data_IF_796626879216
#
_entry.id   IF_796626879216
#
_cell.length_a   1.000
_cell.length_b   1.000
_cell.length_c   1.000
_cell.angle_alpha   90.00
_cell.angle_beta   90.00
_cell.angle_gamma   90.00
#
_symmetry.space_group_name_H-M   'P 1'
#
loop_
_entity.id
_entity.type
_entity.pdbx_description
1 polymer ?
#
# COMPACT_ATOMS: atom_id res chain seq x y z
N UNK A 1 -1.28 63.49 -26.11
CA UNK A 1 0.39 63.24 -25.38
C UNK A 1 1.17 63.09 -24.21
N UNK A 2 0.93 63.86 -23.34
CA UNK A 2 1.71 63.95 -21.97
C UNK A 2 1.15 62.16 -20.61
N UNK A 3 -0.22 61.88 -21.55
CA UNK A 3 -0.33 60.76 -20.67
C UNK A 3 0.16 58.98 -20.97
N UNK A 4 0.60 59.37 -22.24
CA UNK A 4 0.79 57.76 -22.85
C UNK A 4 2.94 57.91 -22.70
N UNK A 5 3.15 58.60 -22.36
CA UNK A 5 4.79 59.20 -22.23
C UNK A 5 5.15 58.47 -20.66
N UNK A 6 3.94 58.79 -19.63
CA UNK A 6 3.85 58.81 -18.52
C UNK A 6 3.89 56.99 -18.52
N UNK A 7 2.81 56.56 -19.00
CA UNK A 7 2.76 54.74 -18.70
C UNK A 7 3.96 54.13 -19.53
N UNK A 8 4.43 54.34 -20.64
CA UNK A 8 5.79 54.20 -21.26
C UNK A 8 7.34 54.13 -20.27
N UNK A 9 6.93 55.22 -19.67
CA UNK A 9 7.96 55.98 -18.47
C UNK A 9 8.04 54.71 -16.91
N UNK A 10 6.48 54.37 -16.52
CA UNK A 10 6.73 53.41 -15.46
C UNK A 10 6.84 51.86 -15.89
N UNK A 11 6.68 51.58 -17.34
CA UNK A 11 7.03 50.02 -17.57
C UNK A 11 8.19 50.12 -18.04
N UNK A 12 8.94 51.21 -18.52
CA UNK A 12 10.68 51.19 -18.48
C UNK A 12 11.47 51.37 -16.83
N UNK A 13 10.08 51.48 -16.15
CA UNK A 13 11.15 51.88 -15.27
C UNK A 13 10.68 50.17 -14.09
N UNK A 14 9.84 49.82 -14.62
CA UNK A 14 9.58 48.08 -13.75
C UNK A 14 10.17 46.94 -14.02
N UNK A 15 11.37 47.43 -15.77
CA UNK A 15 12.05 46.73 -16.47
C UNK A 15 13.66 47.05 -15.69
N UNK A 16 14.12 47.50 -14.28
CA UNK A 16 14.91 47.67 -14.23
C UNK A 16 15.37 45.36 -13.34
N UNK A 17 15.49 44.95 -14.76
CA UNK A 17 16.60 43.51 -14.36
C UNK A 17 17.34 43.83 -13.15
N UNK A 18 16.74 43.38 -11.91
CA UNK A 18 17.71 43.07 -11.02
C UNK A 18 18.64 41.53 -11.51
N UNK A 19 19.21 42.22 -11.75
CA UNK A 19 21.23 41.46 -11.89
C UNK A 19 20.85 40.80 -10.39
N UNK A 20 20.05 40.06 -9.96
CA UNK A 20 21.07 39.84 -8.02
C UNK A 20 21.93 38.86 -8.83
N UNK A 21 23.30 39.09 -8.13
CA UNK A 21 23.64 38.03 -8.03
C UNK A 21 23.08 36.57 -7.83
N UNK A 22 23.42 35.55 -8.27
CA UNK A 22 22.27 34.48 -7.81
C UNK A 22 23.45 33.10 -7.04
N UNK A 23 22.82 33.48 -5.86
CA UNK A 23 23.65 32.82 -4.72
C UNK A 23 23.88 31.51 -4.86
N UNK A 24 25.63 31.28 -4.78
CA UNK A 24 26.58 29.82 -5.24
C UNK A 24 25.50 29.09 -4.08
N UNK A 25 25.02 28.11 -5.07
CA UNK A 25 24.73 27.14 -4.61
C UNK A 25 25.17 26.51 -3.45
N UNK A 26 24.28 25.56 -2.48
CA UNK A 26 24.63 24.96 -1.32
C UNK A 26 25.80 23.97 -1.85
N UNK A 27 27.32 23.73 -1.10
CA UNK A 27 27.70 22.46 -1.48
C UNK A 27 27.05 21.56 -1.08
N UNK A 28 26.69 20.01 -2.56
CA UNK A 28 26.38 18.70 -2.33
C UNK A 28 27.16 17.67 -2.83
N UNK A 29 26.81 16.12 -2.69
CA UNK A 29 27.66 15.36 -3.25
C UNK A 29 26.88 14.80 -4.52
N UNK A 30 27.40 14.43 -5.40
CA UNK A 30 27.12 13.92 -6.65
C UNK A 30 27.65 12.23 -6.42
N UNK A 31 27.24 11.25 -6.39
CA UNK A 31 27.62 9.73 -6.22
C UNK A 31 27.15 9.74 -7.47
N UNK A 32 28.66 8.50 -8.21
CA UNK A 32 28.34 7.37 -9.15
C UNK A 32 28.89 6.17 -8.35
N UNK A 33 27.74 5.51 -8.77
CA UNK A 33 28.04 3.65 -9.18
C UNK A 33 27.71 3.30 -10.46
N UNK A 34 29.16 2.57 -10.55
CA UNK A 34 29.64 2.21 -11.68
C UNK A 34 28.80 3.10 -12.96
N UNK A 35 29.78 4.34 -12.67
CA UNK A 35 29.71 5.25 -13.65
C UNK A 35 28.38 6.13 -14.09
N UNK A 36 27.28 5.32 -13.27
CA UNK A 36 25.88 6.53 -13.38
C UNK A 36 25.83 6.79 -12.16
N UNK A 37 25.43 8.16 -12.05
CA UNK A 37 24.99 9.26 -11.29
C UNK A 37 23.46 8.84 -10.48
N UNK A 38 23.81 9.05 -9.10
CA UNK A 38 22.83 9.16 -8.63
C UNK A 38 22.67 10.69 -7.25
N UNK A 39 21.52 10.98 -6.88
CA UNK A 39 21.69 11.91 -6.00
C UNK A 39 21.19 11.53 -4.57
N UNK A 40 21.37 12.38 -3.68
CA UNK A 40 21.12 12.07 -2.27
C UNK A 40 20.21 11.28 -1.88
N UNK A 41 20.01 10.20 -0.84
CA UNK A 41 19.02 9.47 -0.81
C UNK A 41 18.47 8.57 -1.96
N UNK A 42 18.92 8.56 -3.22
CA UNK A 42 18.64 7.03 -4.19
C UNK A 42 18.18 5.92 -3.75
N UNK A 43 17.54 5.08 -3.97
CA UNK A 43 17.70 3.64 -3.56
C UNK A 43 18.01 3.17 -4.65
N UNK A 44 18.53 1.88 -4.33
CA UNK A 44 19.20 1.20 -5.77
C UNK A 44 19.03 -0.33 -5.39
N UNK A 45 19.20 -1.02 -6.43
CA UNK A 45 18.73 -2.68 -6.55
C UNK A 45 20.12 -3.44 -7.06
N UNK A 46 20.51 -3.76 -5.79
CA UNK A 46 21.94 -4.76 -6.06
C UNK A 46 22.08 -6.16 -5.02
N UNK A 47 22.85 -7.26 -6.19
CA UNK A 47 23.01 -8.30 -5.51
C UNK A 47 23.66 -8.80 -4.28
N UNK A 48 23.49 -10.06 -3.56
CA UNK A 48 24.34 -10.74 -2.68
C UNK A 48 26.01 -10.73 -3.25
N UNK A 49 26.78 -10.46 -2.67
CA UNK A 49 28.30 -10.43 -3.29
C UNK A 49 28.48 -9.52 -4.06
N UNK A 50 27.93 -8.05 -4.70
CA UNK A 50 28.04 -7.38 -5.94
C UNK A 50 29.61 -6.63 -5.69
N UNK A 51 30.33 -6.36 -6.49
CA UNK A 51 31.12 -5.15 -6.28
C UNK A 51 31.00 -3.93 -7.15
N UNK A 52 30.77 -2.95 -6.52
CA UNK A 52 30.56 -1.57 -6.81
C UNK A 52 31.93 -0.79 -7.12
N UNK A 53 31.55 -0.08 -8.09
CA UNK A 53 32.55 1.22 -8.42
C UNK A 53 32.18 2.47 -7.86
N UNK A 54 32.40 3.07 -6.68
CA UNK A 54 32.05 4.29 -6.38
C UNK A 54 32.71 5.38 -6.58
N UNK A 55 32.45 6.48 -6.96
CA UNK A 55 32.96 7.87 -7.28
C UNK A 55 32.19 8.91 -6.93
N UNK A 56 32.98 9.70 -6.15
CA UNK A 56 32.03 11.11 -5.34
C UNK A 56 32.50 12.37 -5.72
N UNK A 57 31.72 13.15 -6.38
CA UNK A 57 32.25 14.82 -6.57
C UNK A 57 31.36 15.59 -5.93
N UNK A 58 31.86 16.90 -5.28
CA UNK A 58 31.56 17.66 -4.70
C UNK A 58 30.58 18.73 -6.06
N UNK A 59 29.81 19.24 -5.71
CA UNK A 59 29.03 20.23 -6.62
C UNK A 59 28.61 21.39 -5.78
N UNK A 60 28.31 22.72 -6.46
CA UNK A 60 27.53 23.30 -5.44
C UNK A 60 29.29 24.25 -4.51
N UNK A 61 29.06 25.20 -4.01
CA UNK A 61 29.66 25.96 -3.24
C UNK A 61 30.64 26.54 -4.31
N UNK A 62 32.23 26.42 -3.73
CA UNK A 62 33.40 27.16 -4.62
C UNK A 62 33.40 26.60 -5.48
N UNK A 63 33.05 25.51 -5.95
CA UNK A 63 33.44 24.49 -7.37
C UNK A 63 32.46 24.84 -8.31
N UNK A 64 30.86 25.59 -7.95
CA UNK A 64 30.18 26.07 -9.44
C UNK A 64 30.85 27.65 -9.48
N UNK A 65 31.09 28.28 -8.25
CA UNK A 65 31.87 29.74 -8.48
C UNK A 65 32.94 29.96 -9.63
N UNK A 66 33.47 28.70 -9.21
CA UNK A 66 35.15 28.18 -10.21
C UNK A 66 34.65 27.97 -11.88
N UNK A 67 33.82 27.06 -11.76
CA UNK A 67 32.79 26.67 -13.27
C UNK A 67 32.21 27.51 -14.08
N UNK A 68 31.65 28.32 -13.21
CA UNK A 68 30.22 29.39 -14.23
C UNK A 68 30.96 30.98 -13.29
N UNK A 69 32.03 31.09 -13.30
CA UNK A 69 32.34 32.72 -13.04
C UNK A 69 31.49 33.38 -13.80
N UNK A 70 30.57 33.74 -14.87
CA UNK A 70 30.10 34.32 -14.65
C UNK A 70 28.83 34.45 -14.43
N UNK A 71 28.19 33.50 -13.60
CA UNK A 71 26.85 33.63 -13.17
C UNK A 71 27.29 34.18 -11.56
N UNK A 72 28.69 33.94 -11.16
CA UNK A 72 28.50 34.55 -9.47
C UNK A 72 30.00 35.44 -9.30
N UNK A 73 30.32 35.95 -10.03
CA UNK A 73 30.94 37.01 -10.36
C UNK A 73 30.53 37.93 -11.00
N UNK A 74 30.90 39.40 -10.33
CA UNK A 74 30.60 40.66 -10.82
C UNK A 74 31.42 41.14 -11.75
N UNK A 75 31.17 40.98 -13.23
CA UNK A 75 31.94 40.89 -14.05
C UNK A 75 31.56 42.69 -14.60
N UNK A 76 32.38 43.29 -13.66
CA UNK A 76 32.90 44.78 -13.83
C UNK A 76 33.49 45.28 -15.26
N UNK A 77 33.71 45.97 -16.28
CA UNK A 77 34.69 46.53 -17.18
C UNK A 77 36.24 46.23 -16.74
N UNK A 78 36.31 46.16 -15.41
CA UNK A 78 38.16 45.85 -14.51
C UNK A 78 37.68 44.70 -14.34
N UNK A 79 36.64 43.65 -14.44
CA UNK A 79 37.05 41.97 -14.23
C UNK A 79 37.11 41.09 -15.56
N UNK A 80 38.35 40.32 -15.63
CA UNK A 80 38.60 39.42 -16.91
C UNK A 80 38.69 38.00 -16.43
N UNK A 81 38.26 37.08 -16.83
CA UNK A 81 38.70 35.97 -16.70
C UNK A 81 39.50 35.72 -17.27
N UNK A 82 40.91 34.76 -17.24
CA UNK A 82 41.68 34.71 -17.95
C UNK A 82 41.81 32.88 -17.57
N UNK A 83 41.48 32.13 -17.24
CA UNK A 83 41.56 30.58 -17.06
C UNK A 83 40.16 30.47 -16.50
N UNK A 84 39.64 29.36 -16.66
CA UNK A 84 38.56 28.30 -16.08
C UNK A 84 38.46 27.01 -16.29
N UNK A 85 38.31 25.82 -15.11
CA UNK A 85 38.05 24.72 -14.81
C UNK A 85 37.45 24.46 -14.36
N UNK A 86 37.69 22.55 -13.91
CA UNK A 86 36.84 22.07 -12.42
C UNK A 86 36.91 22.70 -11.14
N UNK A 87 38.18 22.48 -11.28
CA UNK A 87 39.38 22.85 -9.72
C UNK A 87 40.40 24.41 -10.18
N UNK A 88 39.80 25.30 -11.10
CA UNK A 88 40.53 26.33 -10.97
C UNK A 88 40.04 27.39 -11.85
N UNK A 89 40.19 28.73 -11.03
CA UNK A 89 39.98 29.85 -11.56
C UNK A 89 41.00 30.85 -11.60
N UNK A 90 40.95 31.94 -12.80
CA UNK A 90 42.13 32.62 -12.79
C UNK A 90 41.53 33.80 -13.54
N UNK A 91 41.21 34.88 -12.78
CA UNK A 91 40.94 36.41 -13.18
C UNK A 91 41.84 37.27 -13.12
N UNK A 92 41.38 38.51 -13.84
CA UNK A 92 42.00 40.04 -13.31
C UNK A 92 40.99 40.78 -12.84
N UNK A 93 41.09 41.34 -11.50
CA UNK A 93 40.41 42.59 -10.97
C UNK A 93 41.11 43.75 -10.86
N UNK A 94 40.68 44.90 -11.50
CA UNK A 94 41.03 46.14 -11.56
C UNK A 94 42.79 46.22 -11.81
N UNK A 95 43.46 44.94 -12.94
CA UNK A 95 44.68 44.98 -12.66
C UNK A 95 45.41 43.89 -11.36
N UNK A 96 45.25 43.45 -10.36
CA UNK A 96 45.29 42.00 -9.70
C UNK A 96 45.08 41.39 -9.97
N UNK A 97 45.89 39.81 -10.58
CA UNK A 97 45.38 38.80 -10.67
C UNK A 97 45.06 37.84 -9.71
N UNK A 98 44.42 37.43 -9.43
CA UNK A 98 43.29 36.34 -8.11
C UNK A 98 43.49 35.25 -9.14
N UNK A 99 43.47 34.32 -8.17
CA UNK A 99 43.37 32.61 -8.34
C UNK A 99 42.55 31.72 -7.10
N UNK A 100 41.82 31.53 -8.04
CA UNK A 100 41.20 30.18 -6.91
C UNK A 100 41.30 28.81 -7.54
N UNK A 101 42.00 27.94 -6.59
CA UNK A 101 42.23 26.58 -6.76
C UNK A 101 41.98 25.48 -5.61
N UNK A 102 41.33 24.97 -6.11
CA UNK A 102 41.39 23.34 -5.31
C UNK A 102 42.44 22.53 -5.17
N UNK A 103 42.82 22.91 -3.44
CA UNK A 103 44.34 22.06 -2.94
C UNK A 103 44.21 20.54 -2.55
N UNK A 104 42.76 20.13 -2.25
CA UNK A 104 42.21 18.82 -1.93
C UNK A 104 40.88 18.43 -1.81
N UNK A 105 40.79 17.82 -2.35
CA UNK A 105 39.19 16.99 -2.15
C UNK A 105 39.17 15.60 -1.35
N UNK A 106 38.56 15.25 -0.15
CA UNK A 106 38.61 13.97 0.46
C UNK A 106 37.24 13.11 0.55
N UNK A 107 36.97 11.96 0.44
CA UNK A 107 35.88 11.46 0.89
C UNK A 107 36.24 10.51 1.78
N UNK A 108 35.41 10.37 3.05
CA UNK A 108 35.11 9.70 3.61
C UNK A 108 33.39 8.71 3.11
N UNK A 109 34.06 7.46 3.15
CA UNK A 109 33.11 6.14 3.02
C UNK A 109 33.19 5.65 3.74
N UNK A 110 31.36 5.60 4.44
CA UNK A 110 31.13 4.56 6.01
C UNK A 110 29.73 4.09 5.40
N UNK A 111 29.58 3.00 6.17
CA UNK A 111 28.64 2.15 5.54
C UNK A 111 27.95 1.36 7.52
N UNK A 112 27.01 0.19 6.75
CA UNK A 112 27.16 -0.47 8.50
C UNK A 112 27.77 -1.41 8.13
N UNK A 113 27.62 -2.77 9.07
CA UNK A 113 28.29 -3.89 8.94
C UNK A 113 28.45 -4.76 7.83
N UNK A 114 27.17 -3.96 6.59
CA UNK A 114 27.10 -5.17 5.44
C UNK A 114 27.48 -4.99 4.28
N UNK A 115 28.52 -3.94 4.29
CA UNK A 115 29.25 -3.63 3.28
C UNK A 115 31.10 -3.28 3.61
N UNK A 116 31.65 -4.06 2.81
CA UNK A 116 32.97 -3.92 2.55
C UNK A 116 33.97 -2.97 1.83
N UNK A 117 34.62 -1.89 2.29
CA UNK A 117 34.70 -0.83 1.69
C UNK A 117 36.05 -0.60 1.85
N UNK A 118 36.47 -0.93 0.49
CA UNK A 118 38.48 -0.41 -0.04
C UNK A 118 38.18 0.51 -0.69
N UNK A 119 38.93 1.83 0.12
CA UNK A 119 39.37 2.80 -1.03
C UNK A 119 40.41 2.84 -1.80
N UNK A 120 40.38 3.40 -3.25
CA UNK A 120 41.35 3.79 -4.22
C UNK A 120 42.09 4.47 -3.28
N UNK A 121 43.46 4.12 -3.44
CA UNK A 121 44.91 4.62 -3.03
C UNK A 121 45.09 5.77 -3.88
N UNK A 122 44.59 6.11 -5.04
CA UNK A 122 45.31 7.01 -6.32
C UNK A 122 44.73 7.80 -6.10
N UNK A 123 43.04 7.70 -5.94
CA UNK A 123 41.88 8.26 -5.86
C UNK A 123 41.39 8.78 -4.69
N UNK A 124 41.58 10.21 -3.45
CA UNK A 124 40.83 10.56 -2.65
C UNK A 124 39.02 10.34 -2.35
N UNK A 125 38.88 10.37 -4.14
CA UNK A 125 36.93 10.17 -4.08
C UNK A 125 36.33 9.12 -4.79
N UNK A 126 37.64 7.86 -4.50
CA UNK A 126 37.20 6.91 -5.40
C UNK A 126 36.97 5.65 -4.18
N UNK A 127 35.79 4.52 -3.99
CA UNK A 127 35.98 3.48 -3.40
C UNK A 127 35.53 2.06 -4.32
N UNK A 128 35.93 0.94 -3.82
CA UNK A 128 35.41 -0.28 -4.84
C UNK A 128 34.49 -0.59 -3.27
N UNK A 129 32.86 -1.26 -3.32
CA UNK A 129 32.34 -1.41 -2.38
C UNK A 129 32.10 -2.85 -2.76
N UNK A 130 32.24 -3.85 -1.79
CA UNK A 130 31.70 -5.09 -1.81
C UNK A 130 30.06 -5.31 -0.94
N UNK A 131 29.09 -5.97 -1.80
CA UNK A 131 28.35 -5.89 -1.33
C UNK A 131 27.98 -7.44 -0.07
N UNK A 132 27.38 -7.53 1.48
CA UNK A 132 28.16 -8.50 2.13
C UNK A 132 27.12 -9.72 1.53
N UNK A 133 27.86 -10.97 1.43
CA UNK A 133 26.68 -12.37 1.77
C UNK A 133 25.87 -12.99 2.29
N UNK A 134 25.78 -12.30 3.49
CA UNK A 134 24.62 -12.56 4.36
C UNK A 134 23.13 -11.93 4.07
N UNK A 135 22.54 -12.52 4.90
CA UNK A 135 20.78 -12.12 4.70
C UNK A 135 20.54 -10.62 5.94
N UNK A 136 20.51 -9.84 4.39
CA UNK A 136 19.86 -8.57 4.60
C UNK A 136 19.15 -7.67 3.80
N UNK A 137 18.14 -7.24 4.06
CA UNK A 137 17.66 -6.39 2.47
C UNK A 137 17.73 -5.08 2.10
N UNK A 138 18.35 -4.51 2.80
CA UNK A 138 18.91 -2.93 2.94
C UNK A 138 20.11 -3.01 3.67
N UNK A 139 20.36 -1.66 2.95
CA UNK A 139 21.90 -1.69 3.65
C UNK A 139 22.45 0.24 2.94
N UNK A 140 23.16 0.85 3.75
CA UNK A 140 23.55 2.05 2.95
C UNK A 140 25.16 2.24 2.25
N UNK A 141 24.81 3.35 1.50
CA UNK A 141 26.68 3.74 1.54
C UNK A 141 26.59 5.37 1.75
N UNK A 142 27.13 5.87 2.96
CA UNK A 142 27.05 7.12 3.51
C UNK A 142 28.95 7.83 2.96
N UNK A 143 29.09 9.09 2.67
CA UNK A 143 29.85 9.97 1.84
C UNK A 143 29.96 11.47 2.19
N UNK A 144 30.86 11.58 3.24
CA UNK A 144 30.99 12.70 3.90
C UNK A 144 32.42 12.98 3.00
N UNK A 145 32.64 14.13 1.96
CA UNK A 145 33.02 14.96 1.48
C UNK A 145 33.83 16.25 1.43
N UNK A 146 34.85 16.21 1.51
CA UNK A 146 35.49 17.76 2.18
C UNK A 146 36.01 18.31 1.12
N UNK A 147 36.02 19.24 0.71
CA UNK A 147 37.44 20.52 -0.16
C UNK A 147 37.70 21.34 0.92
N UNK A 148 39.63 21.67 0.30
CA UNK A 148 40.47 22.77 0.61
C UNK A 148 40.12 23.83 -0.60
N UNK A 149 40.00 24.70 -0.74
CA UNK A 149 39.93 25.53 -2.03
C UNK A 149 41.46 26.67 -1.47
N UNK A 150 42.12 27.11 -2.15
CA UNK A 150 42.83 27.86 -2.32
C UNK A 150 42.50 29.32 -2.67
N UNK A 151 42.54 30.27 -2.09
CA UNK A 151 42.77 31.79 -2.64
C UNK A 151 43.93 32.85 -2.62
N UNK A 152 44.29 33.16 -3.91
CA UNK A 152 45.63 33.93 -3.87
C UNK A 152 45.31 35.09 -4.58
N UNK A 153 45.37 36.41 -4.22
CA UNK A 153 45.66 37.65 -5.00
C UNK A 153 46.59 38.53 -4.68
N UNK A 154 47.43 38.94 -5.13
CA UNK A 154 48.98 39.47 -4.81
C UNK A 154 49.64 38.47 -3.41
N UNK A 155 49.53 39.52 -2.32
CA UNK A 155 50.10 38.96 -1.01
C UNK A 155 49.54 38.44 -0.40
N UNK A 156 47.39 38.58 -0.69
CA UNK A 156 46.59 37.58 0.05
C UNK A 156 46.53 36.12 -0.31
N UNK A 157 46.77 35.31 0.69
CA UNK A 157 46.18 33.81 0.94
C UNK A 157 44.85 34.06 1.25
N UNK A 158 44.08 32.98 1.61
CA UNK A 158 43.05 32.34 2.10
C UNK A 158 42.19 31.14 2.14
N UNK A 159 42.05 30.38 2.97
CA UNK A 159 41.73 28.82 2.63
C UNK A 159 39.84 29.04 2.56
N UNK A 160 39.68 28.31 1.83
CA UNK A 160 38.11 27.72 2.43
C UNK A 160 37.84 26.69 2.35
N UNK A 161 37.38 26.06 3.37
CA UNK A 161 37.05 25.01 3.73
C UNK A 161 35.03 24.24 3.10
N UNK A 162 34.91 23.31 2.40
CA UNK A 162 33.46 22.95 2.17
C UNK A 162 33.35 21.44 2.89
N UNK A 163 32.48 21.14 2.86
CA UNK A 163 31.82 19.56 3.87
C UNK A 163 30.61 19.39 3.23
N UNK A 164 30.09 18.53 2.41
CA UNK A 164 29.29 18.20 2.33
C UNK A 164 28.89 16.30 2.38
N UNK A 165 27.46 16.22 2.78
CA UNK A 165 27.42 14.56 2.95
C UNK A 165 26.38 14.34 1.52
N UNK A 166 26.51 12.65 1.87
CA UNK A 166 25.15 12.07 0.52
C UNK A 166 25.12 10.58 1.34
N UNK A 167 23.80 10.43 1.05
CA UNK A 167 23.57 8.62 1.29
C UNK A 167 22.93 8.08 -0.25
N UNK A 168 23.08 6.66 0.20
CA UNK A 168 22.33 5.94 -1.12
C UNK A 168 21.94 4.75 -0.21
N UNK A 169 20.75 4.28 -0.51
CA UNK A 169 20.20 2.80 0.00
C UNK A 169 20.94 1.81 -1.34
N UNK A 170 20.99 0.73 -0.66
CA UNK A 170 21.36 -0.18 -1.54
C UNK A 170 20.17 -1.58 -0.88
N UNK A 171 19.13 -2.15 -2.06
CA UNK A 171 18.41 -2.47 -1.78
C UNK A 171 18.55 -4.02 -2.09
N UNK A 172 18.76 -4.95 -1.48
CA UNK A 172 19.42 -6.84 -1.79
C UNK A 172 18.21 -7.42 -2.45
N UNK A 173 18.33 -7.86 -3.65
CA UNK A 173 17.43 -8.62 -4.52
C UNK A 173 17.72 -10.35 -3.78
N UNK A 174 16.42 -10.54 -3.72
CA UNK A 174 16.26 -12.18 -2.81
C UNK A 174 16.30 -12.28 -2.00
N UNK A 175 16.64 -11.23 -0.92
CA UNK A 175 15.99 -11.50 1.10
C UNK A 175 15.19 -10.98 1.34
N UNK A 176 13.95 -12.04 0.74
CA UNK A 176 12.30 -12.05 1.15
C UNK A 176 12.42 -13.36 1.89
N UNK A 177 12.90 -13.45 3.56
CA UNK A 177 12.94 -14.39 4.37
C UNK A 177 10.99 -13.32 4.93
N UNK A 178 10.17 -14.17 4.75
CA UNK A 178 8.90 -13.56 5.55
C UNK A 178 9.23 -13.77 7.24
N UNK A 179 8.93 -13.14 7.42
CA UNK A 179 9.67 -13.44 9.20
C UNK A 179 8.14 -12.71 10.09
N UNK A 180 6.91 -12.52 9.71
CA UNK A 180 5.63 -12.22 9.90
C UNK A 180 4.47 -12.78 9.39
N UNK A 181 3.63 -13.43 9.41
CA UNK A 181 2.45 -14.12 8.80
C UNK A 181 1.12 -13.95 10.18
N UNK A 182 -0.29 -13.31 8.75
CA UNK A 182 -1.21 -13.37 10.00
C UNK A 182 -2.21 -13.20 8.47
N UNK A 183 -3.38 -13.50 9.16
CA UNK A 183 -4.51 -13.84 7.92
C UNK A 183 -4.25 -12.45 6.94
N UNK A 184 -4.58 -11.38 7.22
CA UNK A 184 -4.55 -9.91 7.02
C UNK A 184 -2.83 -9.43 6.19
N UNK A 185 -2.11 -9.70 6.94
CA UNK A 185 -0.94 -9.34 7.21
C UNK A 185 0.24 -10.44 6.60
N UNK A 186 1.61 -9.56 5.75
CA UNK A 186 2.20 -10.70 5.70
C UNK A 186 3.58 -9.24 5.76
N UNK A 187 4.50 -9.79 6.46
CA UNK A 187 5.80 -8.99 6.82
C UNK A 187 7.19 -9.49 5.88
N UNK A 188 7.93 -8.55 5.67
CA UNK A 188 9.31 -9.00 5.13
C UNK A 188 10.60 -8.36 5.19
N UNK A 189 11.58 -8.41 4.94
CA UNK A 189 12.83 -7.56 5.27
C UNK A 189 13.16 -7.56 6.89
N UNK A 190 13.89 -6.92 7.39
CA UNK A 190 14.02 -6.89 9.05
C UNK A 190 13.66 -6.99 9.98
N UNK A 191 13.72 -8.44 11.12
CA UNK A 191 12.63 -8.61 11.64
C UNK A 191 12.95 -7.95 12.93
N UNK A 192 11.82 -7.33 13.46
CA UNK A 192 12.04 -6.30 14.55
C UNK A 192 10.68 -6.86 15.79
N UNK A 193 10.81 -6.80 16.96
CA UNK A 193 9.59 -6.78 17.95
C UNK A 193 8.73 -5.92 18.19
N UNK A 194 9.09 -5.06 17.87
CA UNK A 194 8.36 -3.45 18.13
C UNK A 194 7.34 -3.28 17.02
N UNK A 195 7.87 -3.96 15.73
CA UNK A 195 7.03 -3.90 14.12
C UNK A 195 5.72 -5.27 14.79
N UNK A 196 6.21 -6.13 15.21
CA UNK A 196 5.47 -7.76 15.25
C UNK A 196 4.31 -7.44 16.45
N UNK A 197 4.83 -6.57 17.70
CA UNK A 197 3.68 -5.90 18.36
C UNK A 197 2.53 -5.42 17.73
N UNK A 198 2.84 -4.43 17.14
CA UNK A 198 1.85 -3.56 16.84
C UNK A 198 1.05 -4.28 15.60
N UNK A 199 1.51 -5.14 14.50
CA UNK A 199 1.24 -6.24 13.71
C UNK A 199 0.09 -6.88 14.37
N UNK A 200 0.60 -7.53 15.36
CA UNK A 200 -0.85 -8.10 16.32
C UNK A 200 -1.78 -7.53 16.55
N UNK A 201 -1.54 -6.50 16.99
CA UNK A 201 -2.88 -4.81 17.11
C UNK A 201 -3.58 -4.89 16.09
N UNK A 202 -2.71 -4.75 14.92
CA UNK A 202 -3.65 -4.48 13.79
C UNK A 202 -4.76 -5.77 13.22
N UNK A 203 -4.04 -6.94 13.50
CA UNK A 203 -4.46 -8.13 12.80
C UNK A 203 -5.82 -8.10 13.81
N UNK A 204 -5.71 -7.81 15.55
CA UNK A 204 -6.80 -8.22 15.84
C UNK A 204 -7.72 -6.67 15.68
N UNK A 205 -7.76 -5.95 15.24
CA UNK A 205 -8.37 -5.21 15.08
C UNK A 205 -9.24 -5.38 13.44
N UNK A 206 -8.32 -6.12 12.76
CA UNK A 206 -9.57 -6.71 11.74
C UNK A 206 -10.22 -8.20 12.22
N UNK A 207 -9.57 -8.63 12.89
CA UNK A 207 -10.69 -9.60 13.46
C UNK A 207 -12.16 -8.88 14.15
N UNK A 208 -11.75 -8.57 14.91
CA UNK A 208 -13.15 -7.33 15.60
C UNK A 208 -13.82 -6.54 15.14
N UNK A 209 -13.36 -6.17 13.95
CA UNK A 209 -14.44 -5.49 12.57
C UNK A 209 -14.76 -6.24 11.87
N UNK A 210 -14.29 -7.31 11.83
CA UNK A 210 -14.75 -8.96 10.93
C UNK A 210 -16.19 -9.47 11.77
N UNK A 211 -16.01 -9.65 12.83
CA UNK A 211 -16.80 -10.28 14.17
C UNK A 211 -18.12 -9.03 14.26
N UNK A 212 -17.33 -7.72 14.60
CA UNK A 212 -18.86 -6.70 14.70
C UNK A 212 -19.48 -6.62 13.36
N UNK A 213 -18.89 -6.55 12.20
CA UNK A 213 -19.68 -6.42 10.75
C UNK A 213 -20.53 -8.05 10.77
N UNK A 214 -20.04 -8.78 11.02
CA UNK A 214 -20.91 -9.81 10.91
C UNK A 214 -22.03 -10.43 12.02
N UNK A 215 -22.04 -9.53 13.38
CA UNK A 215 -23.19 -9.64 14.09
C UNK A 215 -23.66 -8.35 13.76
N UNK A 216 -23.93 -7.54 13.04
CA UNK A 216 -24.53 -6.20 12.85
C UNK A 216 -23.94 -4.95 13.40
N UNK A 217 -23.35 -5.47 14.66
CA UNK A 217 -22.76 -4.21 15.62
C UNK A 217 -22.06 -3.48 15.21
N UNK A 218 -22.63 -2.18 14.12
CA UNK A 218 -22.11 -1.49 13.29
C UNK A 218 -21.70 -0.13 14.22
N UNK A 219 -21.94 0.21 15.29
CA UNK A 219 -21.25 1.32 16.28
C UNK A 219 -20.05 0.79 16.89
N UNK A 220 -19.98 -0.57 17.29
CA UNK A 220 -18.26 -0.81 17.11
C UNK A 220 -17.93 -0.83 16.18
N UNK A 221 -17.92 -1.76 15.15
CA UNK A 221 -17.35 -1.86 13.96
C UNK A 221 -16.78 -0.38 13.70
N UNK A 222 -17.58 0.56 13.55
CA UNK A 222 -17.13 2.25 13.22
C UNK A 222 -16.14 2.33 14.32
N UNK A 223 -15.87 2.10 15.30
CA UNK A 223 -15.28 2.27 16.48
C UNK A 223 -13.50 1.69 16.18
N UNK A 224 -13.92 0.18 16.11
CA UNK A 224 -12.94 -0.07 15.92
C UNK A 224 -12.36 -0.13 14.58
N UNK A 225 -13.03 0.39 13.27
CA UNK A 225 -12.26 0.88 12.02
C UNK A 225 -11.06 2.20 13.04
N UNK A 226 -11.69 2.75 13.35
CA UNK A 226 -10.95 4.09 13.98
C UNK A 226 -9.71 3.80 15.41
N UNK A 227 -9.71 2.23 15.74
CA UNK A 227 -8.72 1.87 16.36
C UNK A 227 -7.11 1.11 15.35
N UNK A 228 -8.16 0.79 14.57
CA UNK A 228 -7.27 0.33 12.96
C UNK A 228 -6.70 1.21 12.90
N UNK A 229 -7.15 2.72 12.68
CA UNK A 229 -6.32 3.76 11.89
C UNK A 229 -5.35 4.50 12.65
N UNK A 230 -5.43 4.16 14.01
CA UNK A 230 -4.70 4.48 15.06
C UNK A 230 -3.42 3.56 15.00
N UNK A 231 -4.29 2.24 15.02
CA UNK A 231 -2.27 1.37 15.39
C UNK A 231 -1.92 1.35 13.74
N UNK A 232 -2.23 1.17 13.05
CA UNK A 232 -1.62 1.88 11.53
C UNK A 232 -0.71 2.68 11.37
N UNK A 233 -1.13 4.04 12.32
CA UNK A 233 -0.47 5.31 12.42
C UNK A 233 0.72 5.24 12.93
N UNK A 234 0.52 4.21 14.10
CA UNK A 234 1.12 4.41 15.11
C UNK A 234 2.32 3.33 15.00
N UNK A 235 2.38 2.28 13.69
CA UNK A 235 3.17 1.84 13.15
C UNK A 235 3.84 2.42 12.32
N UNK A 236 3.29 3.15 11.17
CA UNK A 236 4.00 3.68 10.46
C UNK A 236 4.95 4.87 11.17
N UNK A 237 4.66 5.65 12.45
CA UNK A 237 5.44 6.49 12.98
C UNK A 237 6.63 5.61 13.74
N UNK A 238 6.65 4.71 14.12
CA UNK A 238 7.41 3.50 14.56
C UNK A 238 8.57 3.38 13.68
N UNK A 239 7.97 2.57 12.26
CA UNK A 239 8.91 2.27 10.71
C UNK A 239 9.72 3.99 10.48
N UNK A 240 9.40 4.87 10.30
CA UNK A 240 9.83 6.15 10.06
C UNK A 240 10.83 6.30 11.29
N UNK A 241 10.81 6.47 12.61
CA UNK A 241 11.86 6.20 13.44
C UNK A 241 12.37 5.36 14.03
N UNK A 242 12.66 3.86 13.30
CA UNK A 242 13.67 3.17 13.19
C UNK A 242 14.60 3.33 12.14
N UNK A 243 13.50 3.85 10.98
CA UNK A 243 14.47 3.83 9.55
C UNK A 243 15.32 5.36 9.77
N UNK A 244 15.08 6.43 10.56
CA UNK A 244 15.39 7.47 10.86
C UNK A 244 17.04 7.30 12.09
N UNK A 245 16.76 5.83 12.61
CA UNK A 245 17.46 5.90 13.54
C UNK A 245 18.61 4.55 13.08
N UNK A 246 18.45 4.03 12.29
CA UNK A 246 19.27 3.01 11.58
C UNK A 246 18.92 3.16 10.08
N UNK A 247 19.39 3.80 8.75
CA UNK A 247 18.95 4.23 7.55
C UNK A 247 18.97 2.97 7.30
N UNK A 248 19.81 1.67 7.10
CA UNK A 248 19.74 -0.16 6.84
C UNK A 248 18.11 -0.73 6.74
N UNK A 249 17.52 0.08 7.71
CA UNK A 249 16.53 -0.61 8.35
C UNK A 249 15.33 -1.07 7.15
N UNK A 250 15.10 -1.91 6.76
CA UNK A 250 13.72 -2.05 5.89
C UNK A 250 12.85 -3.06 6.39
N UNK A 251 11.89 -2.89 6.36
CA UNK A 251 10.51 -3.73 6.58
C UNK A 251 9.19 -3.54 5.51
N UNK A 252 8.70 -4.72 5.01
CA UNK A 252 7.93 -4.03 3.54
C UNK A 252 7.25 -5.02 4.16
N UNK A 253 5.51 -4.36 4.35
CA UNK A 253 4.66 -5.03 4.91
C UNK A 253 3.42 -5.12 3.90
N UNK A 254 2.80 -5.91 3.63
CA UNK A 254 1.75 -6.48 2.66
C UNK A 254 0.33 -6.70 3.53
N UNK A 255 -0.83 -5.68 2.88
CA UNK A 255 -1.76 -6.09 3.65
C UNK A 255 -2.80 -6.76 2.80
N UNK A 256 -3.72 -7.88 3.28
CA UNK A 256 -3.96 -8.66 2.55
C UNK A 256 -5.57 -8.70 2.49
N UNK A 257 -6.24 -8.37 1.66
CA UNK A 257 -7.87 -8.19 1.60
C UNK A 257 -8.21 -7.09 3.08
N UNK A 258 -9.64 -7.40 3.39
CA UNK A 258 -10.41 -6.19 4.00
C UNK A 258 -11.23 -6.88 5.27
N UNK A 259 -11.24 -6.90 6.23
CA UNK A 259 -12.03 -7.38 7.48
C UNK A 259 -13.49 -7.30 6.65
N UNK A 260 -14.34 -6.39 6.11
CA UNK A 260 -15.61 -6.31 5.77
C UNK A 260 -15.77 -7.13 4.37
N UNK A 261 -14.36 -8.11 3.85
CA UNK A 261 -14.70 -9.46 2.59
C UNK A 261 -15.73 -10.17 2.67
N UNK A 262 -15.61 -10.60 3.77
CA UNK A 262 -16.88 -12.34 3.92
C UNK A 262 -18.67 -11.22 4.67
N UNK A 263 -18.37 -10.54 4.68
CA UNK A 263 -19.67 -9.72 5.05
C UNK A 263 -20.52 -9.28 3.65
N UNK A 264 -19.29 -8.47 3.01
CA UNK A 264 -19.87 -8.39 1.37
C UNK A 264 -20.07 -9.62 0.73
N UNK A 265 -19.43 -10.59 0.56
CA UNK A 265 -19.88 -12.00 0.13
C UNK A 265 -20.95 -12.50 1.05
N UNK A 266 -21.44 -12.56 2.36
CA UNK A 266 -22.67 -12.83 2.34
C UNK A 266 -23.69 -12.45 2.41
N UNK A 267 -23.48 -10.88 2.18
CA UNK A 267 -24.04 -10.06 0.95
C UNK A 267 -25.26 -9.73 0.17
N UNK A 268 -23.81 -11.30 -0.59
CA UNK A 268 -24.39 -10.87 -2.57
C UNK A 268 -25.37 -12.73 -2.20
N UNK A 269 -24.82 -13.30 -0.97
CA UNK A 269 -25.65 -14.35 -0.65
C UNK A 269 -27.01 -14.14 -0.30
N UNK A 270 -27.45 -13.09 0.62
CA UNK A 270 -28.74 -12.72 0.80
C UNK A 270 -29.25 -11.86 -0.56
N UNK A 271 -28.61 -11.37 -1.05
CA UNK A 271 -29.20 -10.64 -2.54
C UNK A 271 -30.20 -11.89 -3.22
N UNK A 272 -29.41 -12.77 -3.36
CA UNK A 272 -29.60 -13.78 -4.43
C UNK A 272 -30.82 -14.54 -3.24
N UNK A 273 -30.54 -15.11 -1.93
CA UNK A 273 -32.03 -15.94 -1.39
C UNK A 273 -33.12 -15.19 -1.46
N UNK A 274 -32.85 -13.36 -1.36
CA UNK A 274 -34.65 -13.14 -1.39
C UNK A 274 -34.56 -13.32 -2.40
N UNK A 275 -34.49 -13.30 -3.58
CA UNK A 275 -34.99 -13.22 -4.87
C UNK A 275 -35.43 -14.77 -5.23
N UNK A 276 -34.85 -16.38 -4.26
CA UNK A 276 -35.16 -17.44 -4.64
C UNK A 276 -36.44 -17.38 -3.81
N UNK A 277 -36.35 -16.84 -2.25
CA UNK A 277 -37.37 -17.18 -1.43
C UNK A 277 -38.68 -16.44 -2.18
N UNK A 278 -38.74 -15.31 -2.70
CA UNK A 278 -39.71 -14.63 -3.18
C UNK A 278 -40.59 -15.79 -4.44
N UNK A 279 -39.45 -16.37 -4.97
CA UNK A 279 -39.38 -17.24 -6.52
C UNK A 279 -40.62 -18.47 -5.70
N UNK A 280 -40.36 -19.34 -4.70
CA UNK A 280 -40.49 -19.67 -3.77
C UNK A 280 -41.92 -19.62 -2.96
N UNK A 281 -41.93 -18.36 -2.78
CA UNK A 281 -43.09 -18.06 -2.55
C UNK A 281 -44.52 -17.79 -3.06
N UNK A 282 -43.79 -17.83 -4.37
CA UNK A 282 -44.91 -17.53 -5.63
C UNK A 282 -45.37 -19.35 -6.04
N UNK A 283 -44.50 -20.27 -6.14
CA UNK A 283 -44.52 -21.20 -6.44
C UNK A 283 -45.32 -21.71 -5.02
N UNK A 284 -45.16 -21.85 -3.84
CA UNK A 284 -45.99 -22.74 -2.71
C UNK A 284 -47.67 -21.91 -3.20
N UNK A 285 -47.71 -20.90 -3.04
CA UNK A 285 -49.07 -19.98 -3.66
C UNK A 285 -49.58 -20.65 -4.83
N UNK A 286 -49.25 -21.15 -5.54
CA UNK A 286 -49.64 -21.56 -6.86
C UNK A 286 -49.99 -23.06 -6.31
N UNK A 287 -49.31 -23.82 -5.55
CA UNK A 287 -49.71 -25.38 -5.07
C UNK A 287 -50.73 -25.52 -3.20
N UNK A 288 -51.36 -24.40 -3.38
CA UNK A 288 -52.32 -23.90 -2.40
C UNK A 288 -53.71 -24.70 -3.03
N UNK A 289 -54.21 -25.30 -4.07
CA UNK A 289 -54.91 -26.11 -4.31
C UNK A 289 -54.70 -27.40 -4.53
N UNK A 290 -53.32 -27.83 -4.56
CA UNK A 290 -52.60 -29.08 -4.15
C UNK A 290 -52.70 -29.83 -3.44
N UNK A 291 -52.25 -28.98 -2.41
CA UNK A 291 -52.01 -28.92 -0.78
C UNK A 291 -53.11 -28.91 -0.02
N UNK A 292 -54.48 -28.19 -0.29
CA UNK A 292 -55.56 -28.61 0.15
C UNK A 292 -56.74 -29.51 -0.39
N UNK A 293 -56.21 -30.17 -1.53
CA UNK A 293 -57.18 -31.30 -2.14
C UNK A 293 -57.23 -32.84 -1.23
N UNK A 294 -58.47 -32.91 -1.13
CA UNK A 294 -58.45 -34.21 -0.43
C UNK A 294 -59.57 -35.24 -1.16
N UNK A 295 -59.04 -36.57 -1.49
CA UNK A 295 -57.58 -37.02 -0.93
C UNK A 295 -56.45 -36.18 -1.46
N UNK A 296 -55.32 -36.65 -1.26
CA UNK A 296 -54.09 -36.41 -1.83
C UNK A 296 -53.84 -37.18 -2.88
N UNK A 297 -53.62 -36.36 -4.17
CA UNK A 297 -53.39 -36.84 -5.34
C UNK A 297 -51.82 -37.03 -5.33
N UNK A 298 -51.46 -38.58 -5.41
CA UNK A 298 -49.78 -38.80 -5.42
C UNK A 298 -48.78 -38.15 -6.60
N UNK A 299 -49.48 -38.17 -7.86
CA UNK A 299 -48.66 -38.07 -9.25
C UNK A 299 -48.59 -36.35 -9.33
N UNK A 300 -49.74 -35.54 -8.83
CA UNK A 300 -49.08 -34.31 -8.46
C UNK A 300 -48.53 -33.28 -7.16
N UNK A 301 -48.62 -34.50 -6.12
CA UNK A 301 -47.35 -34.06 -4.96
C UNK A 301 -46.14 -34.23 -5.27
N UNK A 302 -45.83 -35.54 -6.33
CA UNK A 302 -44.71 -35.93 -6.67
C UNK A 302 -43.96 -34.57 -7.56
N UNK A 303 -44.59 -34.23 -8.86
CA UNK A 303 -44.50 -33.03 -9.64
C UNK A 303 -44.19 -32.00 -8.65
N UNK A 304 -45.00 -31.55 -7.68
CA UNK A 304 -45.19 -30.07 -6.54
C UNK A 304 -43.58 -30.29 -5.75
N UNK A 305 -43.05 -31.60 -5.31
CA UNK A 305 -41.60 -32.20 -4.54
C UNK A 305 -40.41 -31.77 -5.56
N UNK A 306 -41.01 -32.51 -6.79
CA UNK A 306 -39.83 -32.29 -7.80
C UNK A 306 -39.25 -31.21 -8.31
N UNK A 307 -40.48 -29.83 -8.24
CA UNK A 307 -40.13 -28.93 -8.72
C UNK A 307 -39.70 -28.11 -7.37
N UNK A 308 -39.77 -28.14 -6.47
CA UNK A 308 -39.40 -27.56 -4.88
C UNK A 308 -37.82 -28.39 -5.10
N UNK A 309 -37.45 -29.51 -5.34
CA UNK A 309 -36.07 -30.24 -5.48
C UNK A 309 -35.32 -29.06 -6.52
N UNK A 310 -36.14 -28.85 -7.99
CA UNK A 310 -35.91 -28.12 -8.63
C UNK A 310 -35.28 -26.67 -8.24
N UNK A 311 -35.97 -26.26 -7.09
CA UNK A 311 -35.76 -24.60 -6.85
C UNK A 311 -34.52 -24.89 -5.63
N UNK A 312 -34.49 -25.94 -4.64
CA UNK A 312 -33.59 -26.06 -4.02
C UNK A 312 -31.95 -26.51 -4.52
N UNK A 313 -32.38 -26.62 -5.94
CA UNK A 313 -30.72 -26.82 -6.59
C UNK A 313 -30.13 -25.29 -7.00
N UNK A 314 -31.05 -24.34 -7.10
CA UNK A 314 -30.53 -23.03 -7.82
C UNK A 314 -30.59 -22.23 -6.25
N UNK A 315 -30.32 -22.51 -5.26
CA UNK A 315 -30.00 -22.10 -4.06
C UNK A 315 -28.23 -21.59 -4.09
N UNK A 316 -27.50 -20.40 -3.67
CA UNK A 316 -26.16 -20.69 -3.81
C UNK A 316 -25.60 -21.00 -2.69
N UNK A 317 -24.38 -21.58 -2.87
CA UNK A 317 -23.26 -22.37 -2.35
C UNK A 317 -22.96 -21.95 -0.59
N UNK A 318 -22.91 -22.33 0.23
CA UNK A 318 -22.90 -21.93 1.77
C UNK A 318 -23.92 -21.06 2.14
N UNK A 319 -25.26 -20.43 1.55
CA UNK A 319 -26.36 -20.40 2.33
C UNK A 319 -26.89 -20.71 3.32
N UNK A 320 -26.11 -22.40 3.30
CA UNK A 320 -26.90 -23.10 4.70
C UNK A 320 -25.71 -22.66 6.04
N UNK A 321 -24.66 -22.25 5.81
CA UNK A 321 -23.58 -21.67 6.43
C UNK A 321 -24.16 -19.90 7.15
N UNK A 322 -24.50 -19.32 6.08
CA UNK A 322 -24.78 -17.92 6.18
C UNK A 322 -26.05 -17.73 6.78
N UNK A 323 -27.11 -18.57 6.22
CA UNK A 323 -28.01 -18.39 7.03
C UNK A 323 -28.20 -18.89 8.66
N UNK A 324 -27.22 -19.76 8.81
CA UNK A 324 -26.97 -20.08 10.59
C UNK A 324 -26.68 -18.98 11.26
N UNK A 325 -25.49 -18.50 10.79
CA UNK A 325 -24.66 -17.18 11.13
C UNK A 325 -26.13 -16.45 11.78
N UNK A 326 -27.07 -15.77 10.45
CA UNK A 326 -27.62 -14.60 10.72
C UNK A 326 -29.05 -15.16 10.89
N UNK A 327 -29.58 -16.20 10.93
CA UNK A 327 -30.79 -16.44 11.23
C UNK A 327 -30.81 -17.42 12.06
N UNK A 328 -30.48 -17.84 13.00
CA UNK A 328 -29.93 -19.21 13.70
C UNK A 328 -31.64 -19.98 14.43
N UNK A 329 -32.20 -18.81 13.97
CA UNK A 329 -34.22 -19.16 14.41
C UNK A 329 -34.55 -20.09 13.22
N UNK A 330 -34.19 -19.92 12.62
CA UNK A 330 -34.44 -20.87 11.43
C UNK A 330 -34.13 -22.04 11.05
N UNK A 331 -34.81 -23.18 11.69
CA UNK A 331 -34.37 -24.51 11.50
C UNK A 331 -34.17 -24.72 9.81
N UNK A 332 -33.36 -25.27 9.25
CA UNK A 332 -32.54 -24.89 7.98
C UNK A 332 -32.69 -26.17 7.48
N UNK A 333 -33.19 -27.70 8.38
CA UNK A 333 -33.77 -28.57 8.08
C UNK A 333 -35.30 -28.69 7.48
N UNK A 334 -35.61 -28.11 7.78
CA UNK A 334 -37.10 -27.72 7.61
C UNK A 334 -37.43 -27.25 6.24
N UNK A 335 -36.29 -26.63 5.76
CA UNK A 335 -36.14 -25.93 4.44
C UNK A 335 -35.85 -27.09 3.39
N UNK A 336 -34.70 -27.67 3.64
CA UNK A 336 -34.60 -29.22 3.16
C UNK A 336 -35.39 -29.82 2.85
N UNK A 337 -35.76 -30.43 1.47
CA UNK A 337 -36.53 -31.71 1.15
C UNK A 337 -35.74 -33.12 1.87
N UNK A 338 -36.70 -33.50 2.86
CA UNK A 338 -35.81 -35.01 3.45
C UNK A 338 -35.78 -35.79 2.43
N UNK A 339 -34.53 -36.50 2.71
CA UNK A 339 -33.96 -37.59 1.81
C UNK A 339 -34.68 -38.76 1.13
N UNK A 340 -35.76 -38.56 2.76
CA UNK A 340 -37.11 -40.67 1.62
C UNK A 340 -37.89 -39.75 0.95
N UNK A 341 -38.45 -37.99 1.16
CA UNK A 341 -38.87 -37.65 0.24
C UNK A 341 -38.55 -37.89 -1.45
N UNK A 342 -37.16 -37.28 -1.20
CA UNK A 342 -36.71 -37.22 -2.33
C UNK A 342 -36.17 -38.09 -3.42
N UNK A 343 -35.76 -39.81 -2.51
CA UNK A 343 -35.66 -40.78 -2.78
C UNK A 343 -37.36 -40.99 -3.62
N UNK A 344 -38.65 -41.14 -3.16
CA UNK A 344 -39.90 -41.61 -3.91
C UNK A 344 -40.23 -40.72 -5.36
N UNK A 345 -39.13 -39.19 -5.18
CA UNK A 345 -39.74 -38.81 -6.60
C UNK A 345 -38.72 -39.16 -7.48
N UNK A 346 -37.29 -39.43 -7.15
CA UNK A 346 -35.98 -39.85 -8.05
C UNK A 346 -37.04 -40.96 -8.69
N UNK A 347 -36.87 -41.94 -7.93
CA UNK A 347 -37.13 -43.28 -8.07
C UNK A 347 -38.65 -43.82 -8.35
N UNK A 348 -39.50 -42.94 -8.68
CA UNK A 348 -41.02 -43.01 -8.91
C UNK A 348 -42.16 -44.02 -8.47
N UNK A 349 -41.70 -44.38 -7.11
CA UNK A 349 -42.41 -45.07 -6.44
C UNK A 349 -43.75 -44.82 -5.98
N UNK A 350 -44.84 -45.81 -6.72
CA UNK A 350 -46.17 -45.13 -5.99
C UNK A 350 -46.27 -45.42 -4.59
N UNK A 351 -46.94 -45.05 -3.11
CA UNK A 351 -46.88 -45.36 -1.92
C UNK A 351 -47.73 -44.36 -1.44
N UNK A 352 -49.38 -44.33 -1.43
CA UNK A 352 -50.48 -43.90 -0.31
C UNK A 352 -50.06 -43.38 0.57
N UNK A 353 -49.19 -43.81 1.77
CA UNK A 353 -48.56 -43.37 2.56
C UNK A 353 -47.48 -42.00 2.55
N UNK A 354 -46.94 -42.06 1.56
CA UNK A 354 -45.95 -40.97 0.70
C UNK A 354 -47.05 -39.33 0.45
N UNK A 355 -47.82 -39.58 -0.22
CA UNK A 355 -48.67 -38.40 -0.33
C UNK A 355 -48.92 -37.41 0.67
N UNK A 356 -49.74 -38.45 1.58
CA UNK A 356 -49.88 -37.31 2.98
C UNK A 356 -48.06 -36.65 3.67
N UNK A 357 -47.21 -37.29 4.09
CA UNK A 357 -45.62 -36.98 4.34
C UNK A 357 -45.47 -35.70 3.35
N UNK A 358 -45.31 -35.81 1.81
CA UNK A 358 -45.54 -34.67 0.78
C UNK A 358 -46.37 -33.87 0.77
N UNK A 359 -47.68 -33.91 1.36
CA UNK A 359 -48.45 -32.47 1.61
C UNK A 359 -47.99 -32.01 3.32
N UNK A 360 -48.15 -32.86 3.73
CA UNK A 360 -47.43 -32.07 5.25
C UNK A 360 -46.27 -31.34 5.08
N UNK A 361 -45.54 -31.67 4.37
CA UNK A 361 -43.86 -30.88 4.03
C UNK A 361 -44.55 -29.45 3.62
N UNK A 362 -45.16 -29.95 2.22
CA UNK A 362 -45.61 -28.23 1.87
C UNK A 362 -46.56 -27.29 2.40
N UNK A 363 -47.14 -28.22 3.22
CA UNK A 363 -47.60 -27.67 4.06
C UNK A 363 -47.37 -27.03 5.09
N UNK A 364 -46.54 -27.07 5.74
CA UNK A 364 -44.72 -26.49 6.67
C UNK A 364 -44.34 -25.12 6.36
N UNK A 365 -44.22 -25.93 4.68
CA UNK A 365 -43.37 -24.89 3.80
C UNK A 365 -44.32 -23.64 4.06
N UNK A 366 -45.82 -23.27 3.49
CA UNK A 366 -46.59 -22.56 3.13
C UNK A 366 -46.76 -22.11 4.65
N UNK A 367 -47.32 -22.59 5.71
CA UNK A 367 -46.73 -22.05 7.05
C UNK A 367 -45.82 -20.77 6.98
N UNK A 368 -44.70 -21.25 6.73
CA UNK A 368 -43.32 -20.79 7.10
C UNK A 368 -42.77 -19.58 6.20
N UNK A 369 -43.20 -19.66 4.83
CA UNK A 369 -42.05 -18.92 3.72
C UNK A 369 -42.64 -17.59 4.16
N UNK A 370 -43.76 -16.91 4.11
CA UNK A 370 -44.38 -15.48 4.94
C UNK A 370 -42.72 -15.02 5.65
N UNK A 371 -42.71 -15.75 6.85
CA UNK A 371 -42.43 -15.11 7.73
C UNK A 371 -40.68 -15.15 7.42
N UNK A 372 -40.00 -16.60 7.08
CA UNK A 372 -38.99 -16.76 6.18
C UNK A 372 -38.49 -15.52 5.04
N UNK A 373 -39.31 -15.00 4.55
CA UNK A 373 -39.33 -14.23 3.40
C UNK A 373 -39.02 -12.91 4.15
N UNK A 374 -39.85 -11.95 4.99
CA UNK A 374 -39.89 -10.88 6.30
C UNK A 374 -38.20 -11.05 6.59
N UNK A 375 -37.55 -12.34 7.28
CA UNK A 375 -36.56 -12.30 8.20
C UNK A 375 -35.17 -12.02 6.80
N UNK A 376 -35.34 -12.97 5.66
CA UNK A 376 -34.32 -12.96 5.03
C UNK A 376 -34.07 -11.23 4.44
N UNK A 377 -35.29 -10.69 4.07
CA UNK A 377 -35.58 -9.10 3.53
C UNK A 377 -34.77 -8.04 4.34
N UNK A 378 -35.13 -8.48 5.88
CA UNK A 378 -34.76 -7.64 6.68
C UNK A 378 -33.05 -7.84 7.44
N UNK A 379 -32.50 -9.08 7.48
CA UNK A 379 -31.02 -9.10 7.39
C UNK A 379 -30.26 -8.71 5.95
N UNK A 380 -30.66 -8.54 5.08
CA UNK A 380 -30.95 -8.51 3.73
C UNK A 380 -30.11 -6.59 3.86
N UNK A 381 -30.83 -6.47 3.92
CA UNK A 381 -31.48 -4.46 4.29
C UNK A 381 -30.71 -4.40 5.85
N UNK A 382 -30.17 -4.85 6.84
CA UNK A 382 -29.29 -4.50 7.67
C UNK A 382 -28.01 -4.56 7.34
N UNK A 383 -27.96 -6.03 6.40
CA UNK A 383 -26.73 -5.99 5.73
C UNK A 383 -26.00 -4.56 4.32
N UNK A 384 -27.02 -4.27 4.18
CA UNK A 384 -26.37 -3.24 3.16
C UNK A 384 -25.89 -2.11 3.47
N UNK A 385 -25.67 -1.94 5.17
CA UNK A 385 -25.47 -1.12 5.71
C UNK A 385 -23.60 -1.55 5.73
N UNK A 386 -22.90 -2.92 5.50
CA UNK A 386 -21.46 -3.16 5.00
C UNK A 386 -21.26 -2.17 4.43
N UNK A 387 -21.90 -1.85 3.12
CA UNK A 387 -21.52 -1.82 1.61
C UNK A 387 -20.37 0.05 2.03
N UNK A 388 -21.11 0.64 3.15
CA UNK A 388 -20.48 2.05 3.63
C UNK A 388 -18.80 1.27 4.72
N UNK A 389 -19.26 0.30 5.35
CA UNK A 389 -18.02 0.34 6.38
C UNK A 389 -16.51 -0.02 5.03
N UNK A 390 -17.28 -1.14 4.43
CA UNK A 390 -16.31 -1.76 2.94
C UNK A 390 -15.65 0.06 2.36
N UNK A 391 -16.25 0.33 1.82
CA UNK A 391 -15.95 1.79 1.01
C UNK A 391 -14.57 2.83 2.27
N UNK A 392 -15.30 2.50 3.18
CA UNK A 392 -14.43 3.54 4.30
C UNK A 392 -13.01 2.39 4.83
N UNK A 393 -12.89 1.38 4.65
CA UNK A 393 -11.95 0.12 4.49
C UNK A 393 -11.21 0.62 3.70
N UNK A 394 -11.58 0.35 2.38
CA UNK A 394 -11.13 0.54 0.97
C UNK A 394 -10.49 1.60 1.02
N UNK A 395 -11.06 2.75 1.38
CA UNK A 395 -10.37 4.46 1.07
C UNK A 395 -9.49 4.34 2.14
N UNK A 396 -9.29 3.99 3.03
CA UNK A 396 -8.37 4.13 4.26
C UNK A 396 -6.94 3.35 3.59
N UNK A 397 -7.23 1.91 3.31
CA UNK A 397 -6.09 0.95 3.39
C UNK A 397 -5.38 1.77 1.80
N UNK A 398 -6.41 1.66 0.79
CA UNK A 398 -5.34 1.97 -0.16
C UNK A 398 -5.08 3.72 -0.43
N UNK A 399 -4.81 4.52 1.02
CA UNK A 399 -4.23 5.47 1.01
C UNK A 399 -3.29 5.57 1.57
N UNK A 400 -2.93 4.36 1.64
CA UNK A 400 -1.75 3.88 2.84
C UNK A 400 -0.77 3.90 1.61
N UNK A 401 0.82 4.70 1.49
CA UNK A 401 1.32 4.71 0.34
C UNK A 401 3.29 4.07 0.88
N UNK A 402 3.05 3.69 2.35
CA UNK A 402 4.32 3.42 2.51
C UNK A 402 4.21 1.36 3.00
N UNK A 403 2.97 1.17 2.71
CA UNK A 403 2.61 -0.33 2.34
C UNK A 403 1.99 -1.23 1.36
N UNK A 404 2.39 -2.18 1.19
CA UNK A 404 1.48 -2.75 -0.15
C UNK A 404 0.15 -2.70 0.07
N UNK A 405 -0.81 -3.08 -0.74
CA UNK A 405 -2.33 -3.99 -0.38
C UNK A 405 -2.44 -4.40 -1.75
N UNK A 406 -3.28 -5.86 -1.16
CA UNK A 406 -3.22 -6.93 -2.34
C UNK A 406 -5.18 -7.13 -1.82
N UNK A 407 -5.76 -6.54 -3.04
CA UNK A 407 -7.36 -7.00 -3.01
C UNK A 407 -7.47 -8.74 -3.63
N UNK A 408 -7.54 -9.11 -2.16
CA UNK A 408 -8.18 -10.92 -2.55
C UNK A 408 -9.45 -11.54 -2.83
N UNK A 409 -10.53 -10.65 -3.46
CA UNK A 409 -11.65 -10.36 -3.35
C UNK A 409 -12.10 -11.60 -4.96
N UNK A 410 -10.60 -11.54 -5.76
CA UNK A 410 -10.74 -12.02 -7.33
C UNK A 410 -10.12 -13.94 -6.55
N UNK A 411 -9.68 -14.30 -5.53
CA UNK A 411 -9.34 -15.60 -5.53
C UNK A 411 -10.81 -16.62 -4.44
N UNK A 412 -11.40 -15.91 -4.44
CA UNK A 412 -12.49 -16.60 -3.66
C UNK A 412 -13.07 -16.99 -2.25
N UNK A 413 -14.24 -16.57 -1.50
CA UNK A 413 -13.99 -17.20 0.46
C UNK A 413 -13.89 -18.36 0.16
N UNK A 414 -12.85 -18.90 0.91
CA UNK A 414 -13.21 -20.49 1.62
C UNK A 414 -14.06 -20.59 2.78
N UNK A 415 -15.21 -20.71 3.07
CA UNK A 415 -15.87 -21.08 3.86
C UNK A 415 -14.82 -21.91 4.60
N UNK A 416 -14.57 -21.36 5.97
CA UNK A 416 -13.98 -22.50 6.94
C UNK A 416 -14.90 -23.86 7.29
N UNK A 417 -15.25 -24.97 7.08
CA UNK A 417 -16.00 -25.76 7.57
C UNK A 417 -16.10 -25.69 9.22
#
# INVERSE_FOLDING_TARGET
MKREMILVMWFLASFQLVFGQTEVRKPAVEIFINGKMYQNGSEITVQKGQMLEIKALQKGGRRDFVNYPDNYLKITPDVQVLSRGTNRLVYTDKGVSSEWKLISENALFSSDNHLAIKKNSSASNEAAVQVGVDDFSRTYLKVNLNTIWQFAAGDEQKLERNSSEAFIYLNVAGSTSTWYVSENIHVQGAKDDGVAQRLNIIQNNFDTIKYHLIHLNYSLAQKDIRDLQLSINSLNSYLQQAKASNPAFNTEIHFVGLPSDRPISDLEIFEKLQSEWARLSTFISQQAPVINGTPANPDKMKVAIRKYLDWQYTLPDNWLIVMGIYLPQINTDNIMVPAVLQSLVEENQNNPSSSDQMKAFLSQRNENIETETQQISQIKNKLQAVKLFDGMLRSYISSINWAQWENNREFGFAYAK
#
